data_IF_455551787613
#
_entry.id   IF_455551787613
#
_cell.length_a   1.000
_cell.length_b   1.000
_cell.length_c   1.000
_cell.angle_alpha   90.00
_cell.angle_beta   90.00
_cell.angle_gamma   90.00
#
_symmetry.space_group_name_H-M   'P 1'
#
loop_
_entity.id
_entity.type
_entity.pdbx_description
1 polymer ?
#
# COMPACT_ATOMS: atom_id res chain seq x y z
N UNK A 1 14.20 10.92 63.03
CA UNK A 1 14.58 11.63 61.91
C UNK A 1 14.13 11.29 61.10
N UNK A 2 12.75 11.42 60.40
CA UNK A 2 11.66 11.02 58.80
C UNK A 2 11.72 12.34 58.26
N UNK A 3 12.32 11.86 57.07
CA UNK A 3 12.65 12.82 56.01
C UNK A 3 11.18 12.54 55.33
N UNK A 4 10.63 13.23 54.66
CA UNK A 4 9.27 12.91 53.65
C UNK A 4 10.13 13.74 52.56
N UNK A 5 10.44 12.77 51.54
CA UNK A 5 10.52 13.52 50.23
C UNK A 5 9.22 13.79 49.27
N UNK A 6 8.90 14.72 49.10
CA UNK A 6 7.68 15.32 48.20
C UNK A 6 8.20 15.60 46.96
N UNK A 7 7.36 15.02 46.03
CA UNK A 7 7.88 14.32 44.31
C UNK A 7 7.41 15.73 44.12
N UNK A 8 8.50 16.33 42.97
CA UNK A 8 7.66 17.92 42.41
C UNK A 8 6.62 17.68 41.95
N UNK A 9 6.02 18.37 41.53
CA UNK A 9 4.28 18.71 40.44
C UNK A 9 4.96 18.58 39.09
N UNK A 10 4.30 17.83 38.34
CA UNK A 10 4.07 17.52 37.02
C UNK A 10 3.06 18.40 36.31
N UNK A 11 4.24 19.30 35.93
CA UNK A 11 3.27 20.50 35.21
C UNK A 11 2.93 20.14 33.97
N UNK A 12 1.16 19.68 33.72
CA UNK A 12 0.68 19.79 32.83
C UNK A 12 0.71 20.51 31.74
N UNK A 13 1.88 20.81 31.02
CA UNK A 13 1.62 22.10 29.69
C UNK A 13 0.81 21.80 28.81
N UNK A 14 -0.68 22.38 29.18
CA UNK A 14 -1.44 21.22 27.55
C UNK A 14 -0.93 21.93 26.34
N UNK A 15 -0.88 20.71 25.57
CA UNK A 15 -0.18 21.28 24.18
C UNK A 15 -1.36 21.60 23.55
N UNK A 16 -1.28 23.17 23.25
CA UNK A 16 -2.27 23.91 22.61
C UNK A 16 -2.17 23.34 20.99
N UNK A 17 -2.67 23.08 20.52
CA UNK A 17 -3.15 22.45 19.16
C UNK A 17 -3.21 23.32 18.29
N UNK A 18 -2.10 24.06 17.69
CA UNK A 18 -1.86 24.39 16.27
C UNK A 18 -2.17 24.12 15.16
N UNK A 19 -3.15 24.73 15.14
CA UNK A 19 -4.16 24.18 13.65
C UNK A 19 -2.89 24.44 12.54
N UNK A 20 -2.59 22.92 12.11
CA UNK A 20 -1.66 22.84 10.56
C UNK A 20 -2.48 23.13 9.98
N UNK A 21 -2.30 24.38 9.11
CA UNK A 21 -2.21 24.52 7.86
C UNK A 21 -1.77 23.83 6.82
N UNK A 22 -2.80 22.94 6.60
CA UNK A 22 -1.75 22.00 5.37
C UNK A 22 -2.15 23.13 4.12
N UNK A 23 -0.73 23.32 3.93
CA UNK A 23 -0.83 23.97 2.81
C UNK A 23 -1.75 22.86 1.10
N UNK A 24 -2.36 22.57 1.24
CA UNK A 24 -3.32 21.88 0.45
C UNK A 24 -3.52 22.61 -1.15
N UNK A 25 -2.49 21.93 -1.63
CA UNK A 25 -2.44 21.73 -3.34
C UNK A 25 -2.54 22.95 -4.03
N UNK A 26 -0.97 22.94 -4.65
CA UNK A 26 -0.66 23.52 -5.98
C UNK A 26 -1.54 22.77 -6.99
N UNK A 27 -2.37 23.11 -7.57
CA UNK A 27 -3.42 22.96 -8.37
C UNK A 27 -2.89 22.13 -9.67
N UNK A 28 -3.40 21.05 -10.19
CA UNK A 28 -3.05 20.73 -11.60
C UNK A 28 -1.61 21.11 -12.53
N UNK A 29 -0.85 20.45 -12.33
CA UNK A 29 0.14 20.09 -13.47
C UNK A 29 -0.17 18.49 -13.92
N UNK A 30 -0.95 18.14 -14.97
CA UNK A 30 -1.31 16.98 -15.69
C UNK A 30 0.17 16.74 -16.72
N UNK A 31 0.64 18.03 -16.86
CA UNK A 31 2.39 18.35 -17.26
C UNK A 31 3.32 17.83 -16.26
N UNK A 32 3.10 17.66 -15.44
CA UNK A 32 4.32 17.85 -13.86
C UNK A 32 5.74 16.91 -14.45
N UNK A 33 5.14 15.78 -15.57
CA UNK A 33 5.80 14.56 -15.98
C UNK A 33 7.33 15.32 -16.83
N UNK A 34 7.98 16.61 -16.33
CA UNK A 34 9.06 16.86 -16.68
C UNK A 34 10.04 17.59 -15.78
N UNK A 35 9.45 17.58 -14.27
CA UNK A 35 10.34 18.21 -13.32
C UNK A 35 11.35 17.58 -12.31
N UNK A 36 11.62 16.16 -12.41
CA UNK A 36 12.40 15.68 -11.94
C UNK A 36 13.97 15.99 -12.18
N UNK A 37 14.18 15.85 -13.70
CA UNK A 37 15.13 15.85 -14.72
C UNK A 37 15.91 17.49 -14.52
N UNK A 38 15.07 18.61 -14.05
CA UNK A 38 15.39 20.01 -14.36
C UNK A 38 15.70 20.12 -12.81
N UNK A 39 15.52 19.49 -11.70
CA UNK A 39 16.11 20.06 -10.46
C UNK A 39 17.67 19.37 -10.78
N UNK A 40 17.62 17.95 -10.71
CA UNK A 40 19.04 17.17 -10.67
C UNK A 40 19.95 18.17 -11.81
N UNK A 41 19.45 18.60 -12.76
CA UNK A 41 20.20 19.54 -13.68
C UNK A 41 21.12 20.76 -12.59
N UNK A 42 20.29 21.61 -12.45
CA UNK A 42 20.57 22.69 -12.14
C UNK A 42 21.11 22.55 -10.83
N UNK A 43 21.07 21.69 -10.24
CA UNK A 43 21.80 21.31 -9.07
C UNK A 43 23.17 20.65 -9.00
N UNK A 44 23.69 19.90 -10.00
CA UNK A 44 24.64 19.68 -11.10
C UNK A 44 25.39 20.79 -11.63
N UNK A 45 24.60 21.82 -11.97
CA UNK A 45 25.20 23.26 -12.43
C UNK A 45 25.87 23.90 -11.27
N UNK A 46 25.12 23.94 -10.18
CA UNK A 46 24.99 24.53 -8.67
C UNK A 46 26.87 23.69 -8.32
N UNK A 47 26.52 22.75 -7.93
CA UNK A 47 27.82 22.23 -7.76
C UNK A 47 28.58 22.24 -8.68
N UNK A 48 29.06 22.78 -9.60
CA UNK A 48 30.18 23.02 -10.56
C UNK A 48 30.69 24.27 -10.35
N UNK A 49 29.67 24.95 -9.68
CA UNK A 49 30.09 26.38 -9.87
C UNK A 49 31.08 26.70 -8.80
N UNK A 50 31.97 27.25 -9.06
CA UNK A 50 33.44 27.74 -8.44
C UNK A 50 33.01 28.83 -7.19
N UNK A 51 31.92 29.61 -7.24
CA UNK A 51 31.65 30.74 -6.44
C UNK A 51 31.13 29.87 -5.21
N UNK A 52 30.38 28.64 -5.17
CA UNK A 52 29.81 28.48 -4.11
C UNK A 52 30.94 27.50 -3.09
N UNK A 53 30.36 28.08 -1.90
CA UNK A 53 31.31 27.21 -0.58
C UNK A 53 31.44 25.75 -1.08
N UNK A 54 32.71 25.30 -0.76
CA UNK A 54 32.95 23.68 -0.74
C UNK A 54 32.01 22.89 -0.04
N UNK A 55 31.48 23.53 1.71
CA UNK A 55 30.96 22.63 2.37
C UNK A 55 29.31 22.65 1.61
N UNK A 56 28.83 23.55 1.36
CA UNK A 56 27.37 23.64 0.78
C UNK A 56 27.72 22.57 -0.85
N UNK A 57 28.44 22.82 -1.71
CA UNK A 57 28.35 21.60 -3.01
C UNK A 57 28.35 20.01 -1.90
N UNK A 58 29.12 19.87 -1.08
CA UNK A 58 28.94 18.69 -0.42
C UNK A 58 27.59 18.70 0.32
N UNK A 59 27.07 19.25 0.79
CA UNK A 59 25.50 18.71 1.39
C UNK A 59 24.36 19.12 0.35
N UNK A 60 24.60 19.52 -1.13
CA UNK A 60 23.87 19.28 -1.81
C UNK A 60 24.08 18.39 -3.15
N UNK A 61 25.24 17.50 -3.26
CA UNK A 61 25.56 16.45 -3.72
C UNK A 61 24.96 15.46 -2.95
N UNK A 62 25.20 15.43 -1.90
CA UNK A 62 24.16 14.37 -0.32
C UNK A 62 23.03 14.04 -0.74
N UNK A 63 22.86 15.28 -0.75
CA UNK A 63 21.16 15.73 -0.55
C UNK A 63 20.07 15.22 -2.26
N UNK A 64 21.24 14.80 -3.68
CA UNK A 64 20.36 14.75 -4.62
C UNK A 64 20.76 13.62 -4.58
N UNK A 65 21.95 12.62 -4.01
CA UNK A 65 22.11 11.19 -4.06
C UNK A 65 20.56 10.83 -3.23
N UNK A 66 20.16 11.25 -1.83
CA UNK A 66 19.24 10.92 -1.24
C UNK A 66 17.57 10.85 -2.02
N UNK A 67 17.76 12.12 -2.96
CA UNK A 67 16.52 12.12 -3.32
C UNK A 67 16.45 11.06 -5.13
N UNK A 68 17.78 10.88 -5.30
CA UNK A 68 17.60 9.55 -6.00
C UNK A 68 17.43 8.25 -5.84
N UNK A 69 18.00 8.57 -4.53
CA UNK A 69 17.52 7.15 -3.92
C UNK A 69 16.05 6.65 -3.75
N UNK A 70 15.47 8.00 -3.08
CA UNK A 70 13.99 8.14 -2.75
C UNK A 70 13.47 7.69 -4.20
N UNK A 71 14.06 8.57 -4.93
CA UNK A 71 12.56 8.15 -6.19
C UNK A 71 12.89 6.67 -7.02
N UNK A 72 14.16 6.09 -6.78
CA UNK A 72 14.24 4.86 -7.23
C UNK A 72 13.44 3.83 -6.27
N UNK A 73 13.78 3.80 -5.11
CA UNK A 73 12.67 3.04 -3.80
C UNK A 73 10.77 2.92 -4.26
N UNK A 74 10.69 4.79 -4.42
CA UNK A 74 9.29 5.12 -5.17
C UNK A 74 8.87 4.13 -6.52
N UNK A 75 9.54 4.20 -7.54
CA UNK A 75 9.55 3.12 -8.52
C UNK A 75 9.31 1.82 -8.89
N UNK A 76 10.44 1.09 -7.51
CA UNK A 76 10.38 -0.45 -7.05
C UNK A 76 8.86 -0.40 -5.99
N UNK A 77 8.02 0.64 -5.19
CA UNK A 77 6.91 0.50 -4.46
C UNK A 77 5.55 0.10 -5.91
N UNK A 78 6.29 0.83 -6.93
CA UNK A 78 4.90 1.43 -7.91
C UNK A 78 4.80 0.21 -8.91
N UNK A 79 5.59 -0.54 -9.29
CA UNK A 79 6.09 -1.82 -9.72
C UNK A 79 5.71 -2.82 -8.82
N UNK A 80 5.79 -2.91 -7.49
CA UNK A 80 5.48 -3.85 -6.61
C UNK A 80 3.83 -3.75 -6.31
N UNK A 81 3.31 -2.88 -6.57
CA UNK A 81 1.96 -2.57 -6.15
C UNK A 81 1.17 -3.11 -7.10
N UNK A 82 1.50 -3.13 -8.84
CA UNK A 82 1.28 -3.01 -10.07
C UNK A 82 1.35 -4.88 -9.96
N UNK A 83 2.33 -5.39 -9.26
CA UNK A 83 2.45 -6.99 -9.53
C UNK A 83 1.58 -7.73 -8.26
N UNK A 84 1.19 -6.85 -7.27
CA UNK A 84 0.22 -7.66 -6.61
C UNK A 84 -1.07 -7.15 -6.81
N UNK A 85 -1.54 -6.60 -8.12
CA UNK A 85 -2.49 -6.06 -8.54
C UNK A 85 -2.93 -7.25 -9.60
N UNK A 86 -1.80 -7.61 -10.18
CA UNK A 86 -1.76 -8.52 -11.50
C UNK A 86 -1.69 -10.33 -10.57
N UNK A 87 -1.19 -10.21 -9.61
CA UNK A 87 -1.34 -11.76 -8.93
C UNK A 87 -2.78 -11.72 -7.81
N UNK A 88 -3.58 -10.87 -7.29
CA UNK A 88 -4.74 -10.57 -6.51
C UNK A 88 -5.61 -11.18 -7.97
N UNK A 89 -5.59 -10.64 -9.17
CA UNK A 89 -6.58 -10.79 -10.37
C UNK A 89 -6.51 -11.99 -11.03
N UNK A 90 -4.68 -12.65 -11.22
CA UNK A 90 -4.93 -13.77 -11.48
C UNK A 90 -5.43 -14.93 -10.53
N UNK A 91 -5.23 -14.82 -8.98
CA UNK A 91 -5.64 -15.78 -8.09
C UNK A 91 -7.54 -15.81 -8.32
N UNK A 92 -8.12 -14.23 -8.14
CA UNK A 92 -9.15 -14.41 -8.53
C UNK A 92 -9.66 -15.30 -9.87
N UNK A 93 -9.25 -14.83 -10.74
CA UNK A 93 -9.62 -15.73 -12.34
C UNK A 93 -9.05 -17.45 -11.99
N UNK A 94 -8.46 -17.91 -11.39
CA UNK A 94 -8.21 -18.99 -10.97
C UNK A 94 -8.95 -19.77 -10.23
N UNK A 95 -9.60 -19.10 -9.01
CA UNK A 95 -10.48 -19.38 -8.02
C UNK A 95 -12.38 -19.83 -8.80
N UNK A 96 -12.29 -18.71 -9.74
CA UNK A 96 -13.56 -18.77 -10.33
C UNK A 96 -13.33 -19.76 -11.39
N UNK A 97 -12.81 -20.24 -12.11
CA UNK A 97 -12.45 -21.26 -13.17
C UNK A 97 -12.32 -22.47 -12.09
N UNK A 98 -11.90 -22.84 -10.73
CA UNK A 98 -12.04 -24.13 -9.86
C UNK A 98 -13.44 -23.86 -9.64
N UNK A 99 -13.75 -22.96 -9.05
CA UNK A 99 -15.64 -23.10 -9.05
C UNK A 99 -16.52 -23.13 -9.70
N UNK A 100 -16.37 -23.12 -10.80
CA UNK A 100 -17.36 -23.48 -12.39
C UNK A 100 -16.77 -24.93 -12.90
N UNK A 101 -16.22 -25.51 -12.10
CA UNK A 101 -15.93 -26.82 -12.46
C UNK A 101 -16.09 -28.19 -11.56
N UNK A 102 -16.68 -27.58 -10.44
CA UNK A 102 -16.98 -28.27 -9.43
C UNK A 102 -18.37 -28.49 -9.35
N UNK A 103 -18.92 -27.36 -9.83
CA UNK A 103 -20.68 -27.27 -9.86
C UNK A 103 -20.93 -28.33 -10.96
N UNK A 104 -20.23 -28.63 -11.60
CA UNK A 104 -21.06 -29.85 -12.33
C UNK A 104 -20.98 -31.01 -12.09
N UNK A 105 -20.62 -31.95 -11.23
CA UNK A 105 -20.59 -32.70 -10.19
C UNK A 105 -21.18 -32.92 -9.25
N UNK A 106 -22.06 -32.23 -8.77
CA UNK A 106 -22.92 -32.21 -7.99
C UNK A 106 -24.43 -32.60 -8.56
N UNK A 107 -25.24 -32.87 -10.03
CA UNK A 107 -26.18 -33.39 -10.07
C UNK A 107 -26.80 -34.94 -9.46
N UNK A 108 -27.78 -34.35 -8.53
CA UNK A 108 -27.84 -35.97 -7.69
C UNK A 108 -28.28 -36.70 -8.90
N UNK A 109 -27.93 -38.06 -8.56
CA UNK A 109 -28.35 -38.91 -9.53
C UNK A 109 -29.93 -38.89 -9.82
N UNK A 110 -30.76 -39.13 -10.51
CA UNK A 110 -32.61 -39.03 -10.15
C UNK A 110 -32.80 -40.45 -9.97
N UNK A 111 -33.64 -39.82 -8.52
CA UNK A 111 -33.95 -41.03 -7.19
C UNK A 111 -34.69 -41.69 -8.20
N UNK A 112 -34.45 -43.15 -9.09
CA UNK A 112 -35.09 -44.58 -9.10
C UNK A 112 -36.37 -44.57 -8.38
N UNK A 113 -37.45 -44.70 -8.75
CA UNK A 113 -38.64 -44.61 -7.68
C UNK A 113 -38.40 -46.41 -7.96
N UNK A 114 -38.63 -46.92 -6.88
CA UNK A 114 -38.82 -48.48 -7.29
C UNK A 114 -40.07 -48.61 -6.29
N UNK A 115 -40.99 -48.48 -7.34
CA UNK A 115 -42.19 -48.66 -6.69
C UNK A 115 -42.06 -50.86 -6.31
N UNK A 116 -41.69 -50.87 -4.93
CA UNK A 116 -42.22 -52.39 -4.46
C UNK A 116 -43.68 -52.56 -4.83
N UNK A 117 -44.42 -53.25 -5.20
CA UNK A 117 -45.74 -53.80 -5.33
C UNK A 117 -45.92 -54.36 -4.25
N UNK A 118 -47.17 -54.24 -3.36
CA UNK A 118 -47.25 -54.63 -2.53
C UNK A 118 -48.01 -55.79 -2.79
N UNK A 119 -48.06 -57.09 -1.77
CA UNK A 119 -48.58 -58.18 -1.39
C UNK A 119 -49.61 -58.08 -0.42
N UNK A 120 -51.19 -58.22 -0.56
CA UNK A 120 -51.84 -58.79 0.29
C UNK A 120 -52.49 -59.48 0.06
N UNK A 121 -52.67 -60.88 1.21
CA UNK A 121 -53.26 -62.06 1.08
C UNK A 121 -53.86 -62.11 2.99
N UNK A 122 -55.07 -62.40 3.02
CA UNK A 122 -55.56 -62.85 3.99
C UNK A 122 -56.37 -63.86 3.79
N UNK A 123 -56.02 -65.22 4.05
CA UNK A 123 -56.65 -66.09 3.76
C UNK A 123 -58.42 -66.42 5.34
N UNK A 124 -59.03 -66.74 4.79
CA UNK A 124 -60.46 -67.83 6.04
C UNK A 124 -59.91 -69.00 6.49
#
# INVERSE_FOLDING_TARGET
>A
METSLTAPGLVHRMLVKRHCIDPVGSPNSINASSAPADLDHHAEALIKNDTVPQHLKVIISCLLEDRRRLHSVLEHFRELREEVINLRAGNARLKASFAGSQSSLLAPPPAAISSALSTSKPHP
#
